data_IF_911725632725
#
_entry.id   IF_911725632725
#
_cell.length_a   1.000
_cell.length_b   1.000
_cell.length_c   1.000
_cell.angle_alpha   90.00
_cell.angle_beta   90.00
_cell.angle_gamma   90.00
#
_symmetry.space_group_name_H-M   'P 1'
#
loop_
_entity.id
_entity.type
_entity.pdbx_description
1 polymer ?
#
# COMPACT_ATOMS: atom_id res chain seq x y z
N UNK A 1 -26.40 -17.30 45.63
CA UNK A 1 -24.75 -16.97 45.35
C UNK A 1 -25.28 -16.29 43.86
N UNK A 2 -25.42 -15.18 43.87
CA UNK A 2 -25.25 -14.40 42.58
C UNK A 2 -24.07 -14.31 42.06
N UNK A 3 -24.55 -15.33 40.45
CA UNK A 3 -23.06 -14.82 39.65
C UNK A 3 -23.41 -13.39 38.68
N UNK A 4 -22.68 -12.29 39.00
CA UNK A 4 -23.47 -11.76 38.12
C UNK A 4 -21.83 -11.15 36.77
N UNK A 5 -22.28 -12.13 36.63
CA UNK A 5 -20.82 -12.04 34.50
C UNK A 5 -21.52 -10.42 33.98
N UNK A 6 -20.46 -9.85 34.55
CA UNK A 6 -20.03 -8.66 33.71
C UNK A 6 -19.39 -8.71 32.66
N UNK A 7 -20.03 -9.29 31.62
CA UNK A 7 -19.10 -9.14 29.90
C UNK A 7 -19.06 -7.75 29.82
N UNK A 8 -17.67 -7.31 29.88
CA UNK A 8 -17.10 -6.02 29.09
C UNK A 8 -17.16 -6.35 27.41
N UNK A 9 -17.83 -5.25 27.05
CA UNK A 9 -17.57 -5.10 25.73
C UNK A 9 -15.87 -5.14 25.19
N UNK A 10 -15.39 -6.80 24.47
CA UNK A 10 -13.90 -6.13 24.28
C UNK A 10 -13.96 -5.06 23.09
N UNK A 11 -13.46 -4.01 23.51
CA UNK A 11 -13.11 -2.92 22.61
C UNK A 11 -12.30 -3.24 21.49
N UNK A 12 -13.04 -3.28 20.09
CA UNK A 12 -12.91 -3.86 18.42
C UNK A 12 -12.34 -2.53 17.48
N UNK A 13 -12.33 -1.45 18.84
CA UNK A 13 -12.13 -0.76 18.27
C UNK A 13 -10.12 0.24 17.71
N UNK A 14 -9.91 -0.27 18.81
CA UNK A 14 -8.37 -0.21 18.39
C UNK A 14 -7.98 -1.21 16.95
N UNK A 15 -8.30 -1.92 17.23
CA UNK A 15 -8.18 -2.81 15.77
C UNK A 15 -7.63 -2.54 14.83
N UNK A 16 -9.58 -1.77 14.71
CA UNK A 16 -9.97 -0.91 13.32
C UNK A 16 -9.21 0.18 12.88
N UNK A 17 -8.60 0.90 14.16
CA UNK A 17 -7.59 2.01 13.18
C UNK A 17 -6.38 1.78 13.44
N UNK A 18 -6.01 0.42 13.02
CA UNK A 18 -4.51 -0.23 13.22
C UNK A 18 -4.76 -1.04 11.44
N UNK A 19 -5.91 -0.96 11.20
CA UNK A 19 -5.83 -1.48 9.63
C UNK A 19 -6.45 -0.47 8.49
N UNK A 20 -5.96 -1.29 7.57
CA UNK A 20 -5.88 -0.39 5.91
C UNK A 20 -6.75 -1.30 5.34
N UNK A 21 -7.48 -0.56 4.28
CA UNK A 21 -8.12 -1.86 2.81
C UNK A 21 -6.93 -1.66 2.40
N UNK A 22 -6.40 -3.32 2.06
CA UNK A 22 -5.26 -3.27 1.03
C UNK A 22 -6.33 -3.73 -0.73
N UNK A 23 -6.03 -2.64 -1.70
CA UNK A 23 -6.27 -2.68 -2.76
C UNK A 23 -6.06 -3.92 -3.45
N UNK A 24 -6.87 -5.15 -4.03
CA UNK A 24 -7.23 -6.14 -4.78
C UNK A 24 -7.19 -5.89 -5.92
N UNK A 25 -6.36 -5.38 -6.56
CA UNK A 25 -6.43 -5.40 -8.56
C UNK A 25 -6.21 -7.05 -9.07
N UNK A 26 -7.53 -7.12 -9.69
CA UNK A 26 -8.21 -8.59 -10.46
C UNK A 26 -6.89 -8.43 -11.80
N UNK A 27 -5.93 -9.25 -12.42
CA UNK A 27 -5.27 -9.59 -13.27
C UNK A 27 -6.37 -9.02 -14.34
N UNK A 28 -5.64 -8.22 -15.36
CA UNK A 28 -6.47 -7.67 -16.61
C UNK A 28 -6.94 -9.51 -17.18
N UNK A 29 -8.71 -8.86 -17.51
CA UNK A 29 -9.59 -10.28 -17.75
C UNK A 29 -10.04 -9.91 -19.29
N UNK A 30 -8.64 -10.60 -19.96
CA UNK A 30 -8.67 -10.50 -21.45
C UNK A 30 -9.53 -10.60 -22.10
N UNK A 31 -10.53 -9.87 -22.56
CA UNK A 31 -11.32 -9.95 -23.36
C UNK A 31 -11.51 -10.77 -24.68
N UNK A 32 -12.02 -11.76 -24.55
CA UNK A 32 -11.89 -12.47 -25.68
C UNK A 32 -13.24 -12.30 -26.77
N UNK A 33 -12.61 -11.30 -27.53
CA UNK A 33 -13.38 -10.49 -28.44
C UNK A 33 -14.08 -11.71 -28.89
N UNK A 34 -15.54 -11.61 -28.95
CA UNK A 34 -16.76 -12.85 -29.53
C UNK A 34 -16.54 -12.18 -30.82
N UNK A 35 -16.07 -12.98 -32.22
CA UNK A 35 -15.95 -12.54 -33.57
C UNK A 35 -17.38 -12.26 -34.01
N UNK A 36 -17.33 -11.24 -35.09
CA UNK A 36 -18.09 -10.63 -35.46
C UNK A 36 -18.71 -11.25 -36.98
N UNK A 37 -20.26 -11.91 -37.28
CA UNK A 37 -20.17 -12.44 -38.25
C UNK A 37 -20.14 -11.66 -39.50
N UNK A 38 -19.54 -12.38 -40.10
CA UNK A 38 -18.90 -11.71 -41.97
C UNK A 38 -20.47 -12.06 -42.90
N UNK A 39 -20.49 -10.73 -43.40
CA UNK A 39 -21.25 -9.95 -44.21
C UNK A 39 -21.17 -11.12 -45.63
N UNK A 40 -22.01 -11.66 -46.45
CA UNK A 40 -21.71 -12.14 -47.67
C UNK A 40 -23.38 -12.33 -48.55
N UNK A 41 -23.04 -11.86 -49.95
CA UNK A 41 -24.76 -11.35 -50.20
C UNK A 41 -24.97 -12.52 -51.10
N UNK A 42 -26.73 -12.70 -50.98
CA UNK A 42 -27.37 -13.34 -52.16
C UNK A 42 -27.28 -13.89 -53.14
N UNK A 43 -28.10 -14.63 -53.72
CA UNK A 43 -29.53 -14.09 -54.32
C UNK A 43 -31.01 -14.83 -54.08
N UNK A 44 -31.69 -14.77 -54.07
CA UNK A 44 -33.01 -14.68 -55.02
C UNK A 44 -34.01 -16.18 -54.37
N UNK A 45 -35.30 -15.71 -54.40
CA UNK A 45 -36.38 -16.20 -55.46
C UNK A 45 -37.38 -17.42 -53.63
N UNK A 46 -38.53 -17.02 -53.74
CA UNK A 46 -39.82 -17.72 -53.45
C UNK A 46 -40.13 -16.75 -52.06
N UNK A 47 -42.02 -16.58 -52.47
CA UNK A 47 -42.53 -16.61 -50.71
C UNK A 47 -42.83 -17.26 -50.33
N UNK A 48 -43.44 -17.52 -48.42
CA UNK A 48 -44.83 -17.54 -48.14
C UNK A 48 -44.38 -17.74 -47.22
N UNK A 49 -45.78 -16.65 -46.31
CA UNK A 49 -45.83 -16.79 -44.94
C UNK A 49 -44.88 -16.30 -43.55
N UNK A 50 -45.37 -14.65 -43.22
CA UNK A 50 -45.41 -14.21 -41.98
C UNK A 50 -45.06 -15.32 -40.75
N UNK A 51 -44.49 -15.80 -40.78
CA UNK A 51 -44.27 -16.45 -39.18
C UNK A 51 -43.95 -15.48 -37.60
N UNK A 52 -44.54 -15.35 -37.06
CA UNK A 52 -44.13 -14.20 -35.86
C UNK A 52 -42.83 -14.63 -35.28
N UNK A 53 -42.08 -13.59 -34.17
CA UNK A 53 -40.92 -14.50 -33.53
C UNK A 53 -41.25 -14.93 -32.26
N UNK A 54 -40.78 -16.37 -32.57
CA UNK A 54 -41.00 -17.26 -31.18
C UNK A 54 -40.06 -16.71 -30.59
N UNK A 55 -41.18 -15.89 -29.43
CA UNK A 55 -40.27 -15.75 -28.27
C UNK A 55 -39.79 -17.24 -27.65
N UNK A 56 -38.41 -17.23 -27.57
CA UNK A 56 -37.96 -18.60 -26.90
C UNK A 56 -37.46 -17.73 -25.48
N UNK A 57 -39.14 -18.22 -24.53
CA UNK A 57 -38.62 -17.70 -22.89
C UNK A 57 -37.52 -18.38 -22.99
N UNK A 58 -36.14 -17.97 -22.74
CA UNK A 58 -35.24 -18.74 -22.45
C UNK A 58 -35.38 -19.05 -20.65
N UNK A 59 -35.96 -19.75 -19.82
CA UNK A 59 -36.30 -19.99 -18.41
C UNK A 59 -35.02 -19.58 -17.53
N UNK A 60 -33.78 -19.78 -18.23
CA UNK A 60 -32.80 -19.59 -17.30
C UNK A 60 -32.70 -17.63 -17.29
N UNK A 61 -32.90 -16.88 -18.49
CA UNK A 61 -32.64 -15.49 -18.68
C UNK A 61 -33.32 -14.67 -17.31
N UNK A 62 -33.84 -15.00 -16.39
CA UNK A 62 -34.17 -14.19 -15.18
C UNK A 62 -33.05 -14.79 -14.26
N UNK A 63 -32.23 -15.58 -13.87
CA UNK A 63 -31.45 -16.58 -12.93
C UNK A 63 -29.47 -15.44 -13.37
N UNK A 64 -29.78 -14.59 -14.32
CA UNK A 64 -28.46 -13.78 -14.34
C UNK A 64 -28.47 -12.26 -14.01
N UNK A 65 -29.03 -12.50 -12.44
CA UNK A 65 -28.73 -11.50 -11.55
C UNK A 65 -27.04 -11.91 -11.17
N UNK A 66 -26.34 -10.63 -11.89
CA UNK A 66 -24.75 -10.83 -11.34
C UNK A 66 -24.88 -11.24 -9.69
N UNK A 67 -24.60 -12.05 -9.30
CA UNK A 67 -24.02 -12.39 -8.16
C UNK A 67 -22.61 -11.41 -7.88
N UNK A 68 -22.93 -10.39 -7.23
CA UNK A 68 -22.12 -9.43 -6.88
C UNK A 68 -21.35 -9.91 -5.35
N UNK A 69 -20.47 -11.13 -5.94
CA UNK A 69 -19.55 -11.79 -4.73
C UNK A 69 -18.73 -10.54 -4.24
N UNK A 70 -19.05 -9.91 -3.02
CA UNK A 70 -18.44 -9.07 -2.09
C UNK A 70 -17.07 -9.58 -1.97
N UNK A 71 -16.15 -9.67 -2.52
CA UNK A 71 -14.96 -9.80 -2.55
C UNK A 71 -13.83 -9.69 -1.33
N UNK A 72 -14.16 -10.54 -0.46
CA UNK A 72 -13.46 -9.87 1.15
C UNK A 72 -12.64 -8.96 1.21
N UNK A 73 -11.97 -7.53 1.47
CA UNK A 73 -11.61 -7.01 1.60
C UNK A 73 -10.60 -7.16 2.38
N UNK A 74 -9.24 -7.43 1.86
CA UNK A 74 -8.08 -7.79 2.88
C UNK A 74 -7.72 -6.53 3.46
N UNK A 75 -7.38 -7.09 4.60
CA UNK A 75 -7.31 -5.70 5.43
C UNK A 75 -5.72 -5.73 6.12
N UNK A 76 -5.19 -4.86 5.47
CA UNK A 76 -3.40 -4.73 6.00
C UNK A 76 -3.59 -3.99 7.60
N UNK A 77 -2.45 -4.33 8.12
CA UNK A 77 -1.66 -3.94 9.41
C UNK A 77 -0.75 -2.27 9.18
N UNK A 78 -1.09 -1.61 9.77
CA UNK A 78 0.23 -0.60 9.94
C UNK A 78 1.52 -0.87 10.62
N UNK A 79 1.27 -1.60 11.35
CA UNK A 79 2.66 -2.39 11.99
C UNK A 79 3.58 -3.18 11.23
N UNK A 80 2.70 -3.85 10.39
CA UNK A 80 3.37 -5.03 9.16
C UNK A 80 3.82 -3.81 8.70
N UNK A 81 3.21 -3.40 8.06
CA UNK A 81 3.51 -1.88 6.67
C UNK A 81 4.45 -1.36 7.03
N UNK A 82 4.90 -1.04 7.93
CA UNK A 82 5.54 -0.02 8.51
C UNK A 82 7.43 -1.08 8.65
N UNK A 83 6.82 -2.40 8.82
CA UNK A 83 8.22 -3.30 8.83
C UNK A 83 8.87 -3.46 7.46
N UNK A 84 7.36 -4.14 6.79
CA UNK A 84 8.02 -4.29 5.42
C UNK A 84 8.80 -3.26 4.83
N UNK A 85 8.41 -1.65 4.70
CA UNK A 85 8.56 -0.60 4.69
C UNK A 85 10.31 -0.56 4.96
N UNK A 86 10.32 -0.74 6.75
CA UNK A 86 11.86 -0.44 6.80
C UNK A 86 12.67 -1.51 6.20
N UNK A 87 12.75 -2.80 6.00
CA UNK A 87 13.42 -3.83 5.39
C UNK A 87 13.29 -3.58 4.05
N UNK A 88 12.35 -2.71 3.28
CA UNK A 88 12.05 -2.57 2.01
C UNK A 88 13.88 -1.27 1.94
N UNK A 89 13.50 -0.27 2.47
CA UNK A 89 15.23 0.91 2.95
C UNK A 89 16.18 0.40 3.21
N UNK A 90 15.90 -0.75 4.24
CA UNK A 90 17.94 -1.71 4.43
C UNK A 90 17.78 -2.25 3.15
N UNK A 91 17.75 -2.42 2.14
CA UNK A 91 17.96 -3.37 0.64
C UNK A 91 18.21 -2.57 0.08
N UNK A 92 17.72 -0.78 0.14
CA UNK A 92 18.10 -0.43 -0.60
C UNK A 92 20.00 0.39 -0.65
N UNK A 93 19.58 0.28 0.45
CA UNK A 93 21.18 0.93 0.79
C UNK A 93 22.56 0.28 0.45
N UNK A 94 22.81 -0.76 0.49
CA UNK A 94 23.64 -1.59 -0.36
C UNK A 94 23.42 -1.08 -2.13
N UNK A 95 22.75 -0.84 -2.43
CA UNK A 95 22.50 0.08 -4.15
C UNK A 95 22.97 0.90 -3.86
N UNK A 96 22.85 2.22 -3.04
CA UNK A 96 23.30 3.06 -3.21
C UNK A 96 24.67 3.65 -2.51
N UNK A 97 25.41 3.72 -3.70
CA UNK A 97 26.52 4.51 -3.16
C UNK A 97 27.00 5.64 -2.32
N UNK A 98 26.41 6.79 -3.20
CA UNK A 98 26.39 7.82 -2.47
C UNK A 98 25.94 7.64 -0.49
N UNK A 99 24.90 7.28 -0.60
CA UNK A 99 24.11 6.52 0.76
C UNK A 99 25.41 6.22 1.63
N UNK A 100 25.86 4.69 1.19
CA UNK A 100 26.89 3.99 1.66
C UNK A 100 27.76 5.00 2.01
N UNK A 101 28.58 6.10 1.04
CA UNK A 101 29.64 6.52 1.45
C UNK A 101 29.72 7.87 2.73
N UNK A 102 27.97 8.19 2.69
CA UNK A 102 27.71 9.34 3.64
C UNK A 102 27.65 8.30 5.57
N UNK A 103 27.32 7.38 5.21
CA UNK A 103 27.51 6.56 6.63
C UNK A 103 29.17 6.11 6.53
N UNK A 104 29.59 5.96 6.00
CA UNK A 104 30.75 5.57 6.30
C UNK A 104 31.93 7.10 6.48
N UNK A 105 31.84 7.92 5.81
CA UNK A 105 31.82 9.26 6.11
C UNK A 105 31.87 9.96 7.48
N UNK A 106 30.60 9.60 8.13
CA UNK A 106 29.92 9.87 9.40
C UNK A 106 30.53 8.72 10.16
N UNK A 107 31.83 7.58 10.31
CA UNK A 107 32.24 6.75 10.91
C UNK A 107 31.31 5.76 11.77
N UNK A 108 30.22 5.58 11.17
CA UNK A 108 29.35 4.41 11.03
C UNK A 108 29.70 3.26 10.27
N UNK A 109 29.97 2.19 11.67
CA UNK A 109 30.39 0.65 11.33
C UNK A 109 29.03 0.13 10.70
N UNK A 110 29.41 -0.84 9.71
CA UNK A 110 28.32 -1.80 9.13
C UNK A 110 27.53 -2.59 10.14
N UNK A 111 28.05 -2.75 11.58
CA UNK A 111 27.08 -3.55 12.62
C UNK A 111 26.17 -2.14 12.82
N UNK A 112 26.95 -1.19 13.69
CA UNK A 112 25.87 0.08 13.65
C UNK A 112 25.03 0.33 12.63
N UNK A 113 25.24 0.85 11.05
CA UNK A 113 23.86 0.50 10.56
C UNK A 113 22.93 -0.72 10.54
N UNK A 114 23.47 -2.10 10.54
CA UNK A 114 22.50 -3.12 10.80
C UNK A 114 22.08 -3.12 12.24
N UNK A 115 22.22 -2.69 13.51
CA UNK A 115 22.02 -2.83 14.66
C UNK A 115 20.51 -1.59 14.78
N UNK A 116 21.57 -0.44 13.84
CA UNK A 116 19.98 0.86 13.85
C UNK A 116 19.13 0.70 12.20
N UNK A 117 19.15 -0.67 12.03
CA UNK A 117 18.53 -0.61 10.62
C UNK A 117 18.77 0.48 10.02
N UNK A 118 19.51 0.93 9.56
CA UNK A 118 19.86 1.72 9.00
C UNK A 118 19.43 1.94 7.09
N UNK A 119 18.94 2.46 6.40
CA UNK A 119 18.39 2.30 5.11
C UNK A 119 18.71 3.72 4.09
N UNK A 120 18.03 3.61 2.83
CA UNK A 120 17.91 4.26 1.60
C UNK A 120 17.15 4.82 1.27
N UNK A 121 16.21 5.82 1.05
CA UNK A 121 15.30 5.49 0.44
C UNK A 121 15.57 6.51 -0.78
N UNK A 122 15.20 5.81 -2.10
CA UNK A 122 15.25 5.94 -3.63
C UNK A 122 14.90 7.82 -3.95
N UNK A 123 15.60 7.75 -4.90
CA UNK A 123 15.66 9.22 -5.17
C UNK A 123 13.90 9.52 -5.92
N UNK A 124 13.53 8.41 -6.27
CA UNK A 124 12.33 7.75 -7.45
C UNK A 124 10.99 8.52 -6.87
N UNK A 125 10.34 8.91 -7.71
CA UNK A 125 8.66 10.38 -7.04
C UNK A 125 7.98 8.88 -6.11
N UNK A 126 7.76 7.63 -6.53
CA UNK A 126 6.97 6.77 -6.06
C UNK A 126 7.55 5.47 -6.10
N UNK A 127 8.84 5.30 -5.82
CA UNK A 127 9.05 3.58 -5.38
C UNK A 127 8.47 3.29 -4.30
N UNK A 128 7.70 3.83 -3.45
CA UNK A 128 6.60 2.64 -2.35
C UNK A 128 5.69 2.24 -3.03
N UNK A 129 4.85 3.03 -3.89
CA UNK A 129 3.51 2.71 -5.50
C UNK A 129 4.22 1.58 -5.77
N UNK A 130 5.61 1.51 -6.45
CA UNK A 130 6.06 0.30 -6.87
C UNK A 130 6.54 -0.33 -5.99
N UNK A 131 7.06 -0.23 -4.87
CA UNK A 131 7.26 -1.94 -3.98
C UNK A 131 6.03 -2.15 -3.50
N UNK A 132 4.94 -1.26 -3.22
CA UNK A 132 3.86 -1.79 -2.41
C UNK A 132 2.47 -1.41 -2.83
N UNK A 133 2.65 -1.70 -4.12
CA UNK A 133 0.97 -1.42 -4.94
C UNK A 133 -0.47 -1.48 -4.44
N UNK A 134 -0.45 -2.40 -3.28
CA UNK A 134 -1.74 -2.72 -2.45
C UNK A 134 -1.69 -2.20 -1.89
N UNK A 135 -0.81 -1.36 -1.28
CA UNK A 135 -0.48 -0.76 0.01
C UNK A 135 -0.79 0.54 0.32
N UNK A 136 -1.10 1.11 -0.98
CA UNK A 136 -1.21 2.83 -1.10
C UNK A 136 -1.84 3.10 -0.06
N UNK A 137 -2.95 2.80 0.24
CA UNK A 137 -3.98 3.76 1.54
C UNK A 137 -3.45 3.61 2.73
N UNK A 138 -2.78 2.17 3.41
CA UNK A 138 -1.97 2.50 4.55
C UNK A 138 -0.95 3.60 4.27
N UNK A 139 -0.02 3.84 3.47
CA UNK A 139 0.82 4.39 3.08
C UNK A 139 0.83 5.82 2.97
N UNK A 140 -0.64 6.36 2.48
CA UNK A 140 -1.18 7.49 2.75
C UNK A 140 -1.37 7.79 4.48
N UNK A 141 -2.25 6.73 4.84
CA UNK A 141 -2.35 7.04 6.51
C UNK A 141 -1.29 6.95 7.41
N UNK A 142 -0.12 6.92 6.68
CA UNK A 142 0.64 6.63 7.61
C UNK A 142 1.32 8.33 6.92
N UNK A 143 1.27 8.96 6.18
CA UNK A 143 1.95 10.11 5.40
C UNK A 143 2.74 10.07 4.68
N UNK A 144 3.28 8.63 4.90
CA UNK A 144 4.84 7.91 3.45
C UNK A 144 4.85 8.08 2.09
N UNK A 145 2.88 8.14 1.82
CA UNK A 145 2.63 8.81 0.00
C UNK A 145 1.90 10.13 0.76
N UNK A 146 2.01 11.49 -0.23
CA UNK A 146 1.03 12.28 -0.23
C UNK A 146 0.58 12.62 -1.39
N UNK A 147 -0.54 13.65 -1.71
CA UNK A 147 -1.72 13.52 -2.75
C UNK A 147 -0.41 15.23 -3.25
N UNK A 148 -0.11 15.81 -4.16
CA UNK A 148 -0.01 17.44 -4.53
C UNK A 148 -0.94 17.87 -5.07
N UNK A 149 -1.24 18.91 -4.90
CA UNK A 149 -2.43 20.14 -5.61
C UNK A 149 -2.81 19.49 -6.94
N UNK A 150 -1.85 19.15 -7.70
CA UNK A 150 -2.66 18.10 -9.07
C UNK A 150 -2.96 17.01 -8.93
N UNK A 151 -3.45 16.17 -7.79
CA UNK A 151 -3.99 14.77 -7.60
C UNK A 151 -2.41 13.93 -7.80
N UNK A 152 -1.01 14.37 -7.65
CA UNK A 152 -0.99 13.01 -7.98
C UNK A 152 0.05 13.10 -6.87
N UNK A 153 0.63 11.66 -6.89
CA UNK A 153 0.66 10.91 -5.56
C UNK A 153 2.45 11.09 -5.72
N UNK A 154 3.49 11.42 -4.48
CA UNK A 154 4.42 11.06 -4.28
C UNK A 154 5.49 10.82 -2.75
N UNK A 155 5.99 10.00 -2.30
CA UNK A 155 7.13 9.63 -1.57
C UNK A 155 7.59 10.68 -0.72
N UNK A 156 7.15 11.06 0.81
CA UNK A 156 7.75 12.41 1.43
C UNK A 156 9.36 12.03 1.97
N UNK A 157 9.58 11.18 1.75
CA UNK A 157 11.32 10.36 2.02
C UNK A 157 11.52 10.10 0.67
N UNK A 158 12.68 10.64 0.03
CA UNK A 158 13.16 10.52 -1.40
C UNK A 158 14.58 11.25 -1.13
N UNK A 159 15.79 10.48 -1.24
CA UNK A 159 17.14 10.92 -1.87
C UNK A 159 17.73 10.83 -0.47
N UNK A 160 17.42 9.84 0.33
CA UNK A 160 17.84 10.45 1.91
C UNK A 160 18.10 9.21 2.52
N UNK A 161 19.40 8.94 3.20
CA UNK A 161 19.13 8.07 4.52
C UNK A 161 18.25 8.02 5.31
N UNK A 162 17.76 7.28 5.66
CA UNK A 162 16.47 6.98 6.65
C UNK A 162 17.36 5.85 8.36
N UNK A 163 16.88 6.49 8.95
CA UNK A 163 16.21 5.76 10.51
C UNK A 163 15.05 5.66 10.70
N UNK A 164 15.10 4.04 10.80
CA UNK A 164 13.56 3.54 11.56
C UNK A 164 13.27 3.98 12.87
N UNK A 165 12.27 4.84 13.26
CA UNK A 165 11.92 4.94 14.90
C UNK A 165 11.10 3.57 14.79
N UNK A 166 11.72 3.59 16.32
CA UNK A 166 10.99 2.28 16.98
C UNK A 166 10.56 2.25 18.30
N UNK A 167 9.14 2.23 18.63
CA UNK A 167 8.73 2.35 19.78
C UNK A 167 9.16 1.25 20.78
N UNK A 168 9.27 1.49 22.23
CA UNK A 168 9.57 0.74 23.36
C UNK A 168 9.42 -0.63 23.17
N UNK A 169 8.51 -1.28 22.11
CA UNK A 169 8.27 -2.64 22.17
C UNK A 169 9.44 -2.75 20.89
N UNK A 170 10.11 -2.13 20.63
CA UNK A 170 11.06 -2.40 19.59
C UNK A 170 10.05 -2.75 17.59
N UNK A 171 8.86 -2.20 17.84
CA UNK A 171 7.99 -2.07 16.71
C UNK A 171 8.28 -0.32 15.57
N UNK A 172 8.40 -1.04 14.74
CA UNK A 172 8.40 0.40 13.60
C UNK A 172 7.67 1.02 13.90
N UNK A 173 7.41 2.23 14.79
CA UNK A 173 6.03 3.37 14.14
C UNK A 173 6.53 4.48 12.96
N UNK A 174 7.53 4.92 12.43
CA UNK A 174 8.43 5.84 11.62
C UNK A 174 9.32 5.93 11.48
N UNK A 175 9.45 6.98 10.41
CA UNK A 175 10.88 6.79 9.59
C UNK A 175 11.38 8.64 9.86
N UNK A 176 12.91 9.11 10.06
CA UNK A 176 13.77 9.80 10.17
C UNK A 176 14.62 10.10 9.09
N UNK A 177 14.25 10.96 7.91
CA UNK A 177 15.23 10.80 6.76
C UNK A 177 15.97 12.11 6.40
N UNK A 178 17.41 12.02 6.54
CA UNK A 178 18.08 13.16 6.41
C UNK A 178 18.91 12.96 4.62
N UNK A 179 18.88 14.27 4.52
CA UNK A 179 19.61 14.82 3.51
C UNK A 179 20.94 14.29 2.85
N UNK A 180 21.33 13.76 1.76
CA UNK A 180 22.75 13.54 1.31
C UNK A 180 23.70 14.69 1.45
N UNK A 181 23.09 15.15 0.66
CA UNK A 181 23.96 16.58 1.01
C UNK A 181 23.01 18.31 0.88
N UNK A 182 23.42 19.32 0.64
CA UNK A 182 22.97 20.45 1.28
C UNK A 182 22.01 21.10 0.31
N UNK A 183 21.56 20.52 -0.93
CA UNK A 183 20.98 20.61 -2.06
C UNK A 183 19.63 20.48 -1.71
N UNK A 184 19.73 19.47 -1.05
CA UNK A 184 18.27 18.93 -1.12
C UNK A 184 17.55 19.21 0.59
N UNK A 185 16.80 20.15 0.39
CA UNK A 185 16.09 20.85 1.67
C UNK A 185 14.42 20.25 1.82
N UNK A 186 14.39 20.19 3.00
CA UNK A 186 15.02 20.30 4.40
C UNK A 186 16.22 19.09 4.51
N UNK A 187 17.22 19.52 5.71
CA UNK A 187 18.36 18.42 6.00
C UNK A 187 17.41 17.48 6.33
N UNK A 188 16.26 17.38 7.13
CA UNK A 188 15.85 16.32 7.97
C UNK A 188 14.31 16.57 8.37
N UNK A 189 14.17 15.49 7.79
CA UNK A 189 12.19 15.41 7.37
C UNK A 189 12.08 14.04 8.15
N UNK A 190 10.75 14.08 9.05
CA UNK A 190 10.42 12.83 9.74
C UNK A 190 8.98 12.35 9.23
N UNK A 191 8.72 11.37 9.50
CA UNK A 191 7.27 10.81 9.66
C UNK A 191 6.44 11.85 10.09
N UNK A 192 5.15 12.10 9.87
CA UNK A 192 3.89 12.85 10.10
C UNK A 192 3.57 11.84 11.34
N UNK A 193 2.97 12.43 12.29
CA UNK A 193 2.00 11.66 13.33
C UNK A 193 0.67 11.09 12.67
N UNK A 194 0.77 10.04 13.32
CA UNK A 194 -0.30 8.68 12.66
C UNK A 194 -0.89 8.30 14.25
N UNK A 195 -1.65 6.94 13.96
CA UNK A 195 -2.28 6.27 14.94
C UNK A 195 -1.08 5.51 15.59
N UNK A 196 0.04 5.29 14.86
CA UNK A 196 0.68 4.05 15.52
C UNK A 196 2.07 5.54 15.96
N UNK A 197 1.98 6.80 15.60
CA UNK A 197 3.10 7.10 16.18
C UNK A 197 2.96 8.88 16.38
N UNK A 198 3.52 9.35 17.49
CA UNK A 198 3.22 10.20 18.03
C UNK A 198 4.65 10.76 18.83
N UNK A 199 4.86 11.65 17.82
CA UNK A 199 6.18 12.79 17.99
C UNK A 199 6.34 12.98 19.39
N UNK A 200 5.54 13.55 20.23
CA UNK A 200 5.71 14.21 21.47
C UNK A 200 5.99 12.93 22.76
N UNK A 201 5.41 11.52 22.36
CA UNK A 201 5.23 10.48 23.36
C UNK A 201 6.77 9.46 23.12
N UNK A 202 7.90 9.85 22.18
CA UNK A 202 8.38 9.03 21.86
C UNK A 202 9.93 9.80 21.88
N UNK A 203 10.84 8.93 22.74
CA UNK A 203 12.28 8.74 22.29
C UNK A 203 12.91 8.13 21.75
N UNK A 204 13.57 8.25 20.77
CA UNK A 204 14.48 7.80 19.64
C UNK A 204 15.81 6.89 20.50
N UNK A 205 16.00 5.82 20.07
CA UNK A 205 17.03 4.98 20.90
C UNK A 205 16.69 4.29 22.38
N UNK A 206 15.32 4.70 22.24
CA UNK A 206 15.29 4.08 24.03
C UNK A 206 15.12 2.41 23.66
N UNK A 207 14.43 1.70 22.38
CA UNK A 207 14.50 0.22 22.56
C UNK A 207 16.06 -0.30 22.69
N UNK A 208 16.79 0.74 21.59
CA UNK A 208 18.42 0.23 21.70
C UNK A 208 19.39 0.31 22.70
N UNK A 209 18.80 1.15 23.73
CA UNK A 209 19.35 1.53 24.89
C UNK A 209 19.71 0.60 26.13
#
# INVERSE_FOLDING_TARGET
>A
SSSTGIELPKDNTENKKLSYTRQVTKPPVTKTNTAEPVTSQQPSDESYNTLEPVFFDDPFAQFEQPFSFDEPVQEGNLYDLLENVAQFYEQQLPHSQKAKNYFKQRGLTNQTIQFWRLGYAPEDWQHLEKAFPYDIDGLKQLGLIRSSDNGRDFDLLRDRVIFPIRDPKGRVVGFGGRALNDEIKPKYINSPDSEVFHKNQLLYGLYEG
#
